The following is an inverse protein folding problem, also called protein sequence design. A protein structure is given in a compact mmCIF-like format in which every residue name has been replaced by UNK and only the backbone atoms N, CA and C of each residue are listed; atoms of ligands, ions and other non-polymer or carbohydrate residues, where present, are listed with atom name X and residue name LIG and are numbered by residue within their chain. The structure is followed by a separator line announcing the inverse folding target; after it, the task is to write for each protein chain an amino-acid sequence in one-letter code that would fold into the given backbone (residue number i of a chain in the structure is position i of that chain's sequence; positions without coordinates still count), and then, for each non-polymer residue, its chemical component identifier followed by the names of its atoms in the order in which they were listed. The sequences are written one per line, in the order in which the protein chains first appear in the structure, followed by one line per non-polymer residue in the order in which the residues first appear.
data_IF_063723000003
#
_entry.id   IF_063723000003
#
_cell.length_a   1.000
_cell.length_b   1.000
_cell.length_c   1.000
_cell.angle_alpha   90.00
_cell.angle_beta   90.00
_cell.angle_gamma   90.00
#
_symmetry.space_group_name_H-M   'P 1'
#
loop_
_entity.id
_entity.type
_entity.pdbx_description
1 polymer ?
#
# COMPACT_ATOMS: atom_id res chain seq x y z
N UNK A 1 -8.10 -47.52 29.31
CA UNK A 1 -8.26 -46.52 29.15
C UNK A 1 -6.95 -46.08 27.66
N UNK A 2 -6.12 -46.81 27.62
CA UNK A 2 -4.78 -46.87 27.50
C UNK A 2 -4.87 -47.23 25.71
N UNK A 3 -5.86 -48.20 25.15
CA UNK A 3 -5.95 -48.26 24.01
C UNK A 3 -6.85 -47.20 22.90
N UNK A 4 -7.57 -46.37 23.67
CA UNK A 4 -7.95 -45.46 22.84
C UNK A 4 -6.94 -44.41 22.50
N UNK A 5 -5.84 -44.31 23.38
CA UNK A 5 -4.83 -43.23 23.12
C UNK A 5 -3.75 -43.05 21.97
N UNK A 6 -3.79 -44.59 21.88
CA UNK A 6 -2.61 -45.73 20.99
C UNK A 6 -3.49 -45.88 19.90
N UNK A 7 -4.58 -45.69 19.03
CA UNK A 7 -5.21 -45.22 17.91
C UNK A 7 -5.66 -43.96 17.70
N UNK A 8 -5.10 -43.09 17.92
CA UNK A 8 -5.23 -41.13 17.67
C UNK A 8 -3.66 -41.33 17.35
N UNK A 9 -3.01 -41.65 18.35
CA UNK A 9 -1.36 -41.37 17.57
C UNK A 9 -1.24 -42.21 16.30
N UNK A 10 -1.25 -43.43 15.84
CA UNK A 10 -1.69 -44.45 14.40
C UNK A 10 -2.67 -43.38 13.62
N UNK A 11 -3.35 -43.09 13.50
CA UNK A 11 -4.29 -42.16 12.87
C UNK A 11 -3.69 -40.96 12.44
N UNK A 12 -2.89 -40.12 13.40
CA UNK A 12 -2.47 -39.13 12.76
C UNK A 12 -1.29 -38.82 12.48
N UNK A 13 -0.47 -40.09 12.28
CA UNK A 13 0.52 -40.74 11.57
C UNK A 13 0.36 -40.75 10.04
N UNK A 14 -0.72 -41.53 10.06
CA UNK A 14 -1.32 -42.08 8.65
C UNK A 14 -1.50 -40.89 7.66
N UNK A 15 -2.67 -39.67 8.24
CA UNK A 15 -2.62 -38.27 7.64
C UNK A 15 -1.57 -37.95 7.96
N UNK A 16 -0.37 -37.95 8.25
CA UNK A 16 0.72 -37.24 7.83
C UNK A 16 1.48 -37.86 6.70
N UNK A 17 1.69 -39.04 6.38
CA UNK A 17 1.92 -40.21 5.57
C UNK A 17 1.14 -39.87 4.20
N UNK A 18 -0.42 -39.39 4.33
CA UNK A 18 -0.99 -39.36 2.51
C UNK A 18 -0.67 -37.83 2.61
N UNK A 19 -0.56 -37.31 3.08
CA UNK A 19 0.02 -35.36 3.06
C UNK A 19 1.27 -35.04 2.20
N UNK A 20 2.37 -36.18 2.27
CA UNK A 20 3.51 -36.02 1.42
C UNK A 20 2.70 -37.12 0.29
N UNK A 21 2.08 -37.70 -0.21
CA UNK A 21 2.32 -38.13 -1.45
C UNK A 21 1.41 -37.73 -3.03
N UNK A 22 1.20 -36.34 -2.28
CA UNK A 22 0.49 -35.10 -2.96
C UNK A 22 1.14 -34.17 -3.68
N UNK A 23 2.57 -34.45 -3.59
CA UNK A 23 3.85 -33.49 -4.40
C UNK A 23 2.78 -33.34 -5.54
N UNK A 24 2.38 -32.07 -5.93
CA UNK A 24 2.12 -31.50 -7.09
C UNK A 24 3.56 -31.19 -7.39
N UNK A 25 3.71 -30.92 -9.06
CA UNK A 25 4.73 -30.37 -9.53
C UNK A 25 5.35 -29.11 -8.73
N UNK A 26 6.57 -29.61 -8.50
CA UNK A 26 7.83 -28.29 -8.12
C UNK A 26 7.43 -26.80 -8.39
N UNK A 27 6.95 -26.66 -10.01
CA UNK A 27 6.73 -25.65 -10.78
C UNK A 27 5.18 -24.57 -9.89
N UNK A 28 4.27 -25.70 -8.70
CA UNK A 28 2.96 -25.42 -8.16
C UNK A 28 3.59 -24.51 -6.70
N UNK A 29 4.58 -25.12 -6.35
CA UNK A 29 5.05 -24.93 -4.64
C UNK A 29 5.42 -23.58 -4.90
N UNK A 30 6.17 -22.72 -5.73
CA UNK A 30 6.46 -21.27 -5.44
C UNK A 30 5.14 -20.26 -5.99
N UNK A 31 3.92 -20.69 -6.13
CA UNK A 31 2.73 -19.90 -6.44
C UNK A 31 2.22 -19.39 -5.06
N UNK A 32 2.61 -18.57 -4.45
CA UNK A 32 2.03 -17.79 -3.32
C UNK A 32 0.88 -17.35 -3.06
N UNK A 33 0.03 -18.32 -1.83
CA UNK A 33 -1.44 -18.62 -1.78
C UNK A 33 -2.09 -17.20 -2.43
N UNK A 34 -1.60 -16.39 -1.65
CA UNK A 34 -1.96 -14.02 -1.84
C UNK A 34 -1.71 -13.98 -2.99
N UNK A 35 -3.15 -13.91 -3.98
CA UNK A 35 -2.58 -13.41 -5.18
C UNK A 35 -3.80 -12.17 -5.75
N UNK A 36 -3.13 -11.13 -5.60
CA UNK A 36 -4.22 -10.10 -6.25
C UNK A 36 -4.63 -9.45 -7.40
N UNK A 37 -5.61 -10.34 -7.63
CA UNK A 37 -6.65 -10.35 -8.91
C UNK A 37 -6.88 -8.85 -9.63
N UNK A 38 -6.41 -8.13 -8.75
CA UNK A 38 -6.83 -6.18 -9.33
C UNK A 38 -5.44 -5.91 -9.81
N UNK A 39 -4.30 -6.19 -9.64
CA UNK A 39 -3.09 -5.83 -9.67
C UNK A 39 -1.71 -6.68 -10.28
N UNK A 40 -2.88 -7.90 -10.33
CA UNK A 40 -1.49 -9.56 -11.23
C UNK A 40 -1.05 -9.71 -9.72
N UNK A 41 -0.73 -8.87 -9.15
CA UNK A 41 0.63 -9.37 -7.75
C UNK A 41 0.30 -10.33 -6.86
N UNK A 42 1.34 -10.97 -6.78
CA UNK A 42 1.18 -12.36 -5.52
C UNK A 42 2.30 -12.12 -4.64
N UNK A 43 2.01 -12.66 -3.23
CA UNK A 43 2.66 -12.32 -2.25
C UNK A 43 3.46 -14.10 -2.45
N UNK A 44 4.89 -13.63 -2.32
CA UNK A 44 5.90 -14.80 -2.53
C UNK A 44 6.20 -15.41 -1.06
N UNK A 45 5.27 -15.42 -0.10
CA UNK A 45 5.73 -16.37 0.94
C UNK A 45 4.71 -17.78 0.77
N UNK A 46 5.33 -18.68 1.36
CA UNK A 46 4.85 -19.95 1.82
C UNK A 46 3.79 -19.91 3.03
N UNK A 47 2.87 -20.60 2.91
CA UNK A 47 1.85 -20.83 4.11
C UNK A 47 2.52 -20.54 5.35
N UNK A 48 3.82 -21.75 5.79
CA UNK A 48 4.98 -21.76 6.63
C UNK A 48 5.52 -20.22 7.34
N UNK A 49 6.39 -19.43 6.00
CA UNK A 49 6.73 -18.10 6.59
C UNK A 49 5.45 -17.33 6.63
N UNK A 50 4.02 -17.04 6.59
CA UNK A 50 3.05 -16.68 6.64
C UNK A 50 2.69 -16.71 8.27
N UNK A 51 2.51 -17.75 8.61
CA UNK A 51 2.49 -18.56 10.10
C UNK A 51 3.87 -17.59 10.72
N UNK A 52 4.48 -17.98 10.61
CA UNK A 52 6.36 -17.52 11.07
C UNK A 52 6.23 -15.86 11.20
N UNK A 53 5.62 -14.85 10.60
CA UNK A 53 5.83 -13.74 10.62
C UNK A 53 4.46 -13.28 11.31
N UNK A 54 3.47 -13.85 11.38
CA UNK A 54 2.47 -13.74 12.24
C UNK A 54 2.39 -14.46 13.41
N UNK A 55 3.13 -15.16 14.07
CA UNK A 55 3.88 -15.78 15.49
C UNK A 55 4.52 -14.29 15.09
N UNK A 56 5.93 -13.88 14.83
CA UNK A 56 7.36 -13.23 15.15
C UNK A 56 6.44 -11.86 15.17
N UNK A 57 5.57 -11.29 14.81
CA UNK A 57 4.62 -9.97 14.72
C UNK A 57 3.89 -10.36 16.42
N UNK A 58 2.85 -11.27 16.77
CA UNK A 58 2.10 -11.82 18.13
C UNK A 58 3.36 -11.44 19.29
N UNK A 59 4.42 -11.47 18.96
CA UNK A 59 5.14 -12.06 20.37
C UNK A 59 6.36 -10.66 20.80
N UNK A 60 5.91 -9.28 19.35
CA UNK A 60 6.54 -7.99 19.74
C UNK A 60 5.67 -7.56 21.23
N UNK A 61 6.10 -7.28 22.17
CA UNK A 61 5.29 -6.94 23.48
C UNK A 61 4.88 -5.78 23.60
N UNK A 62 5.37 -4.44 22.79
CA UNK A 62 5.16 -3.08 22.87
C UNK A 62 4.81 -2.73 21.31
N UNK A 63 3.90 -3.25 20.42
CA UNK A 63 3.68 -2.73 19.12
C UNK A 63 3.55 -1.38 19.04
N UNK A 64 2.78 -0.66 19.99
CA UNK A 64 2.54 1.08 19.69
C UNK A 64 3.88 1.92 19.59
N UNK A 65 4.81 1.44 21.07
CA UNK A 65 5.95 1.82 21.05
C UNK A 65 6.80 1.59 19.81
N UNK A 66 7.09 -0.07 19.32
CA UNK A 66 8.10 0.23 18.18
C UNK A 66 7.70 0.77 17.12
N UNK A 67 6.07 1.01 16.44
CA UNK A 67 5.62 1.55 15.65
C UNK A 67 5.96 3.11 15.92
N UNK A 68 5.65 3.92 17.15
CA UNK A 68 5.81 5.50 17.64
C UNK A 68 7.65 5.38 17.00
N UNK A 69 8.10 4.45 17.44
CA UNK A 69 9.99 4.88 17.58
C UNK A 69 10.38 4.39 15.89
N UNK A 70 9.14 3.75 15.16
CA UNK A 70 10.04 3.91 13.62
C UNK A 70 9.33 4.65 13.02
N UNK A 71 7.85 5.73 12.91
CA UNK A 71 7.35 7.13 12.95
C UNK A 71 8.08 8.18 13.63
N UNK A 72 8.78 8.10 14.13
CA UNK A 72 10.24 9.15 15.17
C UNK A 72 11.40 9.41 14.62
N UNK A 73 11.38 7.84 14.11
CA UNK A 73 12.73 7.93 13.26
C UNK A 73 12.98 8.56 11.85
N UNK A 74 11.47 8.05 11.08
CA UNK A 74 11.21 8.34 9.86
C UNK A 74 10.93 9.74 9.33
N UNK A 75 10.13 10.68 10.57
CA UNK A 75 10.02 11.92 10.20
C UNK A 75 11.25 12.67 10.86
N UNK A 76 12.10 12.03 11.69
CA UNK A 76 13.32 13.56 12.46
C UNK A 76 14.78 12.65 11.21
N UNK A 77 14.56 11.27 11.07
CA UNK A 77 16.45 11.07 10.52
C UNK A 77 16.41 10.56 8.71
N UNK A 78 15.23 9.58 8.72
CA UNK A 78 15.21 8.92 7.51
C UNK A 78 14.78 9.90 6.47
N UNK A 79 13.56 10.62 6.67
CA UNK A 79 12.63 11.05 5.57
C UNK A 79 12.16 12.37 5.84
N UNK A 80 12.70 13.67 6.45
CA UNK A 80 12.05 14.86 6.72
C UNK A 80 11.41 15.38 6.28
N UNK A 81 11.17 15.32 4.78
CA UNK A 81 10.48 15.84 4.11
C UNK A 81 8.80 14.84 4.26
N UNK A 82 8.65 13.74 4.69
CA UNK A 82 7.36 13.16 5.31
C UNK A 82 7.03 13.78 6.94
N UNK A 83 7.79 14.02 7.57
CA UNK A 83 7.26 15.20 8.46
C UNK A 83 6.57 16.53 7.88
N UNK A 84 7.00 17.35 6.61
CA UNK A 84 6.12 17.83 6.29
C UNK A 84 4.69 17.87 5.54
N UNK A 85 4.55 16.46 4.95
CA UNK A 85 3.48 15.88 4.32
C UNK A 85 2.61 15.57 5.59
N UNK A 86 3.30 15.34 6.84
CA UNK A 86 2.44 15.47 8.16
C UNK A 86 1.90 16.46 9.20
N UNK A 87 2.35 17.64 8.71
CA UNK A 87 2.64 18.95 9.26
C UNK A 87 2.96 18.91 10.48
N UNK A 88 4.25 18.03 10.75
CA UNK A 88 5.07 17.70 11.88
C UNK A 88 6.36 18.42 11.71
N UNK A 89 6.69 19.41 10.77
CA UNK A 89 8.21 20.03 10.58
C UNK A 89 8.42 20.87 11.50
N UNK A 90 9.62 20.54 12.07
CA UNK A 90 10.51 21.51 13.44
C UNK A 90 9.98 20.51 14.64
N UNK A 91 8.95 20.04 14.80
CA UNK A 91 8.68 19.41 16.16
C UNK A 91 9.55 18.59 16.66
N UNK A 92 9.92 18.74 17.82
CA UNK A 92 10.88 17.70 18.63
C UNK A 92 10.18 15.98 18.95
N UNK A 93 10.76 15.64 18.68
CA UNK A 93 10.67 13.95 19.31
C UNK A 93 9.39 14.06 20.27
N UNK A 94 10.00 14.17 21.60
CA UNK A 94 9.10 14.37 23.06
C UNK A 94 8.18 14.63 23.00
N UNK A 95 7.97 16.30 21.68
CA UNK A 95 6.55 17.05 21.75
C UNK A 95 6.17 16.32 21.03
N UNK A 96 5.92 15.72 20.14
CA UNK A 96 5.66 15.44 18.76
C UNK A 96 4.57 13.76 19.22
N UNK A 97 5.53 12.93 20.05
CA UNK A 97 4.64 12.17 21.18
C UNK A 97 3.54 12.39 21.94
N UNK A 98 3.44 13.68 22.44
CA UNK A 98 1.94 14.16 22.32
C UNK A 98 1.04 14.69 21.68
N UNK A 99 1.40 15.18 20.60
CA UNK A 99 0.10 14.88 19.88
C UNK A 99 -0.71 14.07 19.27
N UNK A 100 -1.94 14.61 19.65
CA UNK A 100 -2.76 13.36 19.38
C UNK A 100 -3.09 13.01 18.24
N UNK A 101 -2.77 14.12 17.02
CA UNK A 101 -2.99 13.79 15.57
C UNK A 101 -1.48 12.64 15.07
N UNK A 102 -0.43 13.08 15.68
CA UNK A 102 0.63 11.68 15.82
C UNK A 102 0.35 10.32 16.62
N UNK A 103 -0.35 10.48 17.35
CA UNK A 103 -0.50 9.21 18.52
C UNK A 103 -1.36 8.45 17.57
N UNK A 104 -2.67 9.16 17.10
CA UNK A 104 -3.78 8.19 16.44
C UNK A 104 -3.20 7.89 14.92
N UNK A 105 -2.72 8.49 14.25
CA UNK A 105 -1.95 8.01 13.23
C UNK A 105 -0.96 6.39 13.68
N UNK A 106 -0.35 6.52 14.66
CA UNK A 106 0.54 5.19 15.30
C UNK A 106 -0.49 4.08 15.71
N UNK A 107 -1.69 4.81 16.41
CA UNK A 107 -2.60 3.82 16.93
C UNK A 107 -3.23 2.81 15.19
N UNK A 108 -3.76 3.75 14.36
CA UNK A 108 -4.40 3.40 13.04
C UNK A 108 -3.67 2.23 12.60
N UNK A 109 -2.14 2.78 12.19
CA UNK A 109 -1.10 2.04 11.52
C UNK A 109 -0.82 0.96 12.35
N UNK A 110 -0.57 0.73 13.63
CA UNK A 110 -1.00 -0.40 14.48
C UNK A 110 -2.14 -1.48 14.03
N UNK A 111 -2.96 -0.91 14.33
CA UNK A 111 -4.51 -1.51 14.10
C UNK A 111 -4.54 -2.68 12.47
N UNK A 112 -4.06 -1.32 11.35
CA UNK A 112 -3.76 -2.07 10.45
C UNK A 112 -2.70 -3.13 10.15
N UNK A 113 -2.04 -3.21 10.97
CA UNK A 113 -0.44 -4.32 10.84
C UNK A 113 -1.24 -5.56 11.59
N UNK A 114 -1.83 -5.32 12.99
CA UNK A 114 -2.59 -6.42 13.48
C UNK A 114 -3.54 -6.78 12.48
N UNK A 115 -4.37 -6.19 11.89
CA UNK A 115 -5.53 -6.77 10.63
C UNK A 115 -4.36 -7.91 9.25
N UNK A 116 -3.80 -7.04 8.78
CA UNK A 116 -2.97 -8.30 8.18
C UNK A 116 -2.35 -9.25 8.75
N UNK A 117 -1.45 -9.37 9.64
CA UNK A 117 -0.60 -10.47 10.37
C UNK A 117 -2.00 -11.20 10.94
N UNK A 118 -2.94 -11.08 11.25
CA UNK A 118 -3.95 -11.86 12.05
C UNK A 118 -4.64 -12.38 10.72
N UNK A 119 -5.04 -12.11 9.29
CA UNK A 119 -5.50 -12.35 8.68
C UNK A 119 -4.65 -13.11 7.62
N UNK A 120 -2.84 -12.56 7.73
CA UNK A 120 -2.32 -13.43 6.51
C UNK A 120 -1.76 -15.23 6.69
N UNK A 121 -2.43 -16.10 8.05
CA UNK A 121 -2.46 -16.91 8.15
C UNK A 121 -3.62 -17.70 7.42
N UNK A 122 -4.71 -17.00 7.64
CA UNK A 122 -5.96 -17.74 7.45
C UNK A 122 -6.19 -18.12 5.84
N UNK A 123 -6.94 -19.15 5.67
CA UNK A 123 -7.26 -19.81 4.10
C UNK A 123 -8.91 -18.63 3.41
N UNK A 124 -9.16 -18.66 2.50
CA UNK A 124 -10.17 -18.29 2.19
C UNK A 124 -10.70 -16.81 2.34
N UNK A 125 -9.62 -15.98 2.72
CA UNK A 125 -9.73 -14.42 3.02
C UNK A 125 -8.91 -13.76 2.42
N UNK A 126 -7.86 -14.60 1.65
CA UNK A 126 -6.62 -13.48 0.82
C UNK A 126 -7.59 -12.30 0.06
N UNK A 127 -8.77 -12.06 -0.36
CA UNK A 127 -8.97 -11.68 -1.33
C UNK A 127 -9.59 -10.21 -0.13
N UNK A 128 -10.31 -10.39 0.57
CA UNK A 128 -10.23 -9.49 1.61
C UNK A 128 -9.23 -9.29 2.60
N UNK A 129 -7.71 -9.61 2.27
CA UNK A 129 -6.55 -9.13 2.63
C UNK A 129 -6.37 -8.04 2.07
N UNK A 130 -5.92 -8.23 0.65
CA UNK A 130 -5.58 -7.47 -0.27
C UNK A 130 -6.40 -6.25 -0.34
N UNK A 131 -7.82 -6.57 -0.01
CA UNK A 131 -9.09 -5.30 -0.45
C UNK A 131 -8.46 -4.25 1.49
N UNK A 132 -8.32 -4.95 2.14
CA UNK A 132 -7.75 -4.49 3.65
C UNK A 132 -6.49 -3.09 2.85
N UNK A 133 -5.40 -3.97 2.13
CA UNK A 133 -4.45 -2.97 2.45
C UNK A 133 -4.57 -2.21 0.79
N UNK A 134 -5.80 -2.79 0.16
CA UNK A 134 -5.27 -1.13 -0.98
C UNK A 134 -6.75 -0.41 -0.29
N UNK A 135 -7.59 -0.64 0.44
CA UNK A 135 -8.71 0.81 1.08
C UNK A 135 -7.44 1.28 1.50
N UNK A 136 -6.20 0.93 2.52
CA UNK A 136 -5.25 2.19 3.03
C UNK A 136 -4.62 2.75 1.74
N UNK A 137 -4.32 2.43 0.56
CA UNK A 137 -3.39 2.65 -0.31
C UNK A 137 -4.60 3.88 -1.44
N UNK A 138 -5.94 3.94 -1.38
CA UNK A 138 -6.69 4.58 -1.90
C UNK A 138 -6.91 5.84 -0.27
N UNK A 139 -7.34 5.45 0.65
CA UNK A 139 -7.56 6.61 1.71
C UNK A 139 -6.27 7.33 1.65
N UNK A 140 -4.73 7.52 1.61
CA UNK A 140 -3.61 8.19 1.52
C UNK A 140 -3.83 9.16 0.11
N UNK A 141 -4.71 8.68 -0.54
CA UNK A 141 -5.16 9.47 -1.96
C UNK A 141 -5.62 11.26 -0.98
N UNK A 142 -6.35 11.08 -0.04
CA UNK A 142 -6.64 12.40 0.67
C UNK A 142 -5.72 13.30 1.67
N UNK A 143 -4.38 13.04 1.01
CA UNK A 143 -3.23 13.56 1.89
C UNK A 143 -2.83 14.48 1.00
N UNK A 144 -3.22 15.57 0.63
CA UNK A 144 -3.32 16.23 -0.85
C UNK A 144 -1.34 16.61 -0.90
N UNK A 145 -0.18 16.64 0.08
CA UNK A 145 0.74 16.47 -0.26
C UNK A 145 1.61 14.82 -0.08
N UNK A 146 1.11 14.36 0.30
CA UNK A 146 1.52 12.98 -0.24
C UNK A 146 2.01 12.49 -1.78
N UNK A 147 3.05 11.87 -2.51
CA UNK A 147 3.40 11.32 -3.27
C UNK A 147 3.61 9.99 -3.26
N UNK A 148 3.31 9.21 -4.77
CA UNK A 148 3.86 8.09 -4.09
C UNK A 148 4.93 7.64 -5.16
N UNK A 149 6.73 8.43 -4.33
CA UNK A 149 7.51 8.51 -5.12
C UNK A 149 8.36 6.96 -4.85
N UNK A 150 9.38 7.03 -5.59
CA UNK A 150 10.01 5.34 -5.17
C UNK A 150 10.71 5.31 -3.60
N UNK A 151 11.87 6.90 -3.98
CA UNK A 151 11.94 7.30 -2.59
C UNK A 151 11.84 7.15 -1.03
N UNK A 152 10.27 7.91 -1.53
CA UNK A 152 9.47 8.31 0.16
C UNK A 152 9.05 6.71 0.83
N UNK A 153 8.98 5.68 -0.23
CA UNK A 153 8.39 4.53 -0.06
C UNK A 153 9.60 3.71 0.59
N UNK A 154 10.96 3.85 -0.39
CA UNK A 154 11.71 2.99 0.20
C UNK A 154 12.41 3.52 1.47
N UNK A 155 12.04 4.43 2.13
CA UNK A 155 12.72 5.04 3.54
C UNK A 155 11.33 4.64 4.49
N UNK A 156 10.18 4.45 4.08
CA UNK A 156 8.76 4.14 5.20
C UNK A 156 9.57 2.23 4.90
N UNK A 157 9.45 1.82 3.92
CA UNK A 157 10.02 0.11 4.06
C UNK A 157 11.42 0.02 5.23
N UNK A 158 12.51 0.53 4.63
CA UNK A 158 13.53 0.83 5.69
C UNK A 158 13.46 0.88 7.17
N UNK A 159 12.35 1.79 7.19
CA UNK A 159 11.81 2.13 8.63
C UNK A 159 11.23 1.27 9.34
N UNK A 160 10.21 0.43 8.47
CA UNK A 160 9.18 -0.82 8.91
C UNK A 160 10.03 -2.03 9.44
N UNK A 161 11.10 -2.47 8.21
CA UNK A 161 12.05 -3.43 8.26
C UNK A 161 12.94 -3.15 9.83
N UNK A 162 13.67 -1.99 10.16
CA UNK A 162 14.12 -1.98 11.35
C UNK A 162 12.95 -1.95 12.46
N UNK A 163 11.49 -1.38 12.45
CA UNK A 163 10.77 -1.79 13.13
C UNK A 163 10.54 -3.16 13.48
N UNK A 164 10.30 -4.18 12.41
CA UNK A 164 9.81 -5.64 12.71
C UNK A 164 10.67 -6.91 12.55
N UNK A 165 12.27 -6.14 12.19
CA UNK A 165 13.59 -7.18 12.20
C UNK A 165 14.63 -7.04 13.58
N UNK A 166 13.77 -5.98 14.18
CA UNK A 166 15.04 -5.14 15.29
C UNK A 166 15.24 -6.86 16.53
N UNK A 167 16.25 -7.04 16.60
CA UNK A 167 16.98 -7.80 17.15
C UNK A 167 16.56 -9.39 17.50
N UNK A 168 17.55 -10.07 17.98
CA UNK A 168 17.28 -11.80 18.14
C UNK A 168 17.07 -12.41 16.70
N UNK A 169 15.71 -13.05 17.18
CA UNK A 169 15.25 -14.14 16.40
C UNK A 169 14.18 -13.22 15.22
N UNK A 170 13.99 -12.51 15.28
CA UNK A 170 13.09 -11.55 14.50
C UNK A 170 14.04 -11.44 13.14
N UNK A 171 15.33 -11.42 13.38
CA UNK A 171 16.57 -11.04 12.24
C UNK A 171 16.12 -12.48 10.90
N UNK A 172 15.80 -13.26 11.84
CA UNK A 172 15.40 -14.51 10.93
C UNK A 172 14.56 -14.56 10.21
N UNK A 173 13.61 -13.80 10.21
CA UNK A 173 12.70 -13.23 9.18
C UNK A 173 12.63 -12.29 8.45
N UNK A 174 13.90 -11.36 8.45
CA UNK A 174 13.91 -9.98 7.78
C UNK A 174 13.45 -10.77 5.83
N UNK A 175 13.74 -11.72 5.86
CA UNK A 175 13.49 -12.23 3.52
C UNK A 175 12.11 -11.91 4.37
N UNK A 176 11.08 -12.40 4.74
CA UNK A 176 9.85 -12.53 5.02
C UNK A 176 9.22 -11.48 5.13
N UNK A 177 10.05 -10.46 6.24
CA UNK A 177 9.26 -9.54 6.08
C UNK A 177 9.21 -8.27 4.99
N UNK A 178 10.47 -8.55 4.63
CA UNK A 178 10.80 -7.64 3.82
C UNK A 178 9.97 -7.82 2.28
N UNK A 179 9.15 -9.38 1.94
CA UNK A 179 8.48 -9.83 0.67
C UNK A 179 7.35 -8.87 1.13
N UNK A 180 6.84 -9.46 2.37
CA UNK A 180 5.34 -9.12 3.06
C UNK A 180 4.99 -7.31 3.01
N UNK A 181 6.08 -6.91 3.50
CA UNK A 181 6.07 -5.14 3.49
C UNK A 181 6.28 -4.98 2.11
N UNK A 182 7.17 -5.31 1.10
CA UNK A 182 7.04 -4.68 -0.41
C UNK A 182 5.88 -5.04 -1.30
N UNK A 183 5.06 -6.32 -0.73
CA UNK A 183 3.76 -6.50 -1.39
C UNK A 183 2.40 -5.30 -0.72
N UNK A 184 2.77 -5.40 0.20
CA UNK A 184 1.81 -4.11 0.85
C UNK A 184 2.01 -3.06 0.04
N UNK A 185 3.54 -2.21 0.11
CA UNK A 185 3.64 -1.04 -0.56
C UNK A 185 2.75 -1.33 -1.69
N UNK A 186 3.48 -2.04 -2.99
CA UNK A 186 2.85 -2.67 -3.61
C UNK A 186 1.59 -2.27 -4.13
N UNK A 187 0.50 -2.83 -3.41
CA UNK A 187 -1.19 -3.19 -3.74
C UNK A 187 -1.27 -1.67 -3.05
N UNK A 188 -0.65 -0.84 -2.28
CA UNK A 188 -1.12 0.47 -1.78
C UNK A 188 -0.52 1.72 -2.19
N UNK A 189 0.28 1.04 -3.33
CA UNK A 189 0.79 2.05 -4.33
C UNK A 189 -0.36 2.19 -5.55
N UNK A 190 -0.39 1.07 -6.11
CA UNK A 190 -1.22 0.38 -7.26
C UNK A 190 -2.91 1.08 -7.55
N UNK A 191 -3.35 0.70 -5.81
CA UNK A 191 -4.72 1.23 -5.55
C UNK A 191 -4.84 3.19 -5.22
N UNK A 192 -3.78 3.64 -4.72
CA UNK A 192 -3.33 5.13 -4.95
C UNK A 192 -3.94 5.49 -6.26
N UNK A 193 -2.70 5.21 -7.44
CA UNK A 193 -2.55 5.49 -8.62
C UNK A 193 -3.66 5.28 -8.84
N UNK A 194 -4.62 4.10 -9.01
CA UNK A 194 -6.00 4.11 -9.51
C UNK A 194 -7.16 4.69 -9.25
N UNK A 195 -7.04 5.09 -7.61
CA UNK A 195 -8.06 5.93 -7.55
C UNK A 195 -7.93 7.09 -7.79
N UNK A 196 -6.33 7.88 -7.70
CA UNK A 196 -6.46 9.16 -8.70
C UNK A 196 -6.47 9.22 -10.14
N UNK A 197 -6.44 8.40 -10.93
CA UNK A 197 -6.51 8.29 -11.74
C UNK A 197 -8.34 8.41 -12.36
N UNK A 198 -8.80 7.77 -11.35
CA UNK A 198 -10.51 8.05 -11.75
C UNK A 198 -10.51 9.21 -11.27
N UNK A 199 -10.28 9.65 -10.24
CA UNK A 199 -10.75 11.40 -9.70
C UNK A 199 -10.51 12.37 -11.02
N UNK A 200 -9.46 12.10 -11.47
CA UNK A 200 -8.82 12.85 -12.45
C UNK A 200 -10.18 12.65 -13.60
N UNK A 201 -10.47 11.54 -14.30
CA UNK A 201 -11.16 11.32 -14.92
C UNK A 201 -12.37 11.63 -14.81
N UNK A 202 -13.29 11.38 -13.61
CA UNK A 202 -14.28 11.95 -13.06
C UNK A 202 -14.65 13.54 -12.87
N UNK A 203 -13.73 14.25 -13.25
CA UNK A 203 -13.27 15.56 -13.14
C UNK A 203 -13.03 16.19 -14.57
N UNK A 204 -13.15 14.89 -15.25
CA UNK A 204 -13.03 15.59 -17.21
C UNK A 204 -14.58 15.40 -17.28
N UNK A 205 -15.42 14.70 -16.98
CA UNK A 205 -16.70 14.61 -17.67
C UNK A 205 -17.69 15.98 -18.32
N UNK A 206 -17.62 17.18 -17.41
CA UNK A 206 -17.69 18.37 -17.68
C UNK A 206 -17.16 19.12 -18.70
N UNK A 207 -15.93 18.84 -18.92
CA UNK A 207 -14.73 19.67 -20.14
C UNK A 207 -15.91 19.15 -21.33
N UNK A 208 -15.43 18.27 -21.41
CA UNK A 208 -16.18 17.51 -22.97
C UNK A 208 -17.49 17.42 -23.23
N UNK A 209 -18.49 17.80 -22.39
CA UNK A 209 -19.55 17.90 -22.73
C UNK A 209 -20.01 19.68 -23.27
N UNK A 210 -18.63 20.61 -22.73
CA UNK A 210 -18.89 22.40 -22.47
C UNK A 210 -17.92 22.43 -24.37
N UNK A 211 -17.47 21.38 -24.40
CA UNK A 211 -16.65 21.77 -25.93
C UNK A 211 -17.44 20.66 -26.79
N UNK A 212 -18.27 20.27 -26.69
CA UNK A 212 -19.79 19.61 -27.58
C UNK A 212 -20.78 20.84 -27.70
N UNK A 213 -20.74 21.19 -26.65
CA UNK A 213 -22.08 22.48 -26.88
C UNK A 213 -21.43 23.71 -27.70
N UNK A 214 -20.15 23.71 -27.88
CA UNK A 214 -19.66 24.94 -28.51
C UNK A 214 -19.44 24.65 -30.21
N UNK A 215 -19.91 23.62 -30.29
CA UNK A 215 -19.68 23.64 -31.94
C UNK A 215 -20.97 22.97 -32.24
N UNK A 216 -22.08 23.25 -31.57
CA UNK A 216 -23.76 23.14 -32.03
C UNK A 216 -24.10 24.40 -32.26
N UNK A 217 -23.54 25.58 -31.32
CA UNK A 217 -24.03 27.01 -31.65
C UNK A 217 -23.47 27.66 -32.09
N UNK A 218 -23.29 27.60 -33.42
CA UNK A 218 -22.60 28.17 -34.68
C UNK A 218 -22.98 29.84 -35.08
N UNK A 219 -21.68 29.77 -35.80
CA UNK A 219 -21.85 31.73 -36.37
C UNK A 219 -21.00 31.62 -37.54
N UNK A 220 -21.19 32.22 -38.78
CA UNK A 220 -20.70 32.39 -39.97
C UNK A 220 -18.91 32.55 -40.47
N UNK A 221 -18.63 32.81 -41.07
CA UNK A 221 -17.10 33.54 -41.42
C UNK A 221 -17.39 34.42 -42.20
N UNK A 222 -17.03 35.68 -42.01
CA UNK A 222 -17.11 36.91 -42.91
C UNK A 222 -16.34 36.58 -44.07
N UNK A 223 -16.65 36.16 -45.23
CA UNK A 223 -15.56 36.72 -46.22
C UNK A 223 -15.61 38.23 -46.10
N UNK A 224 -13.57 38.04 -46.82
CA UNK A 224 -13.28 39.21 -46.99
C UNK A 224 -12.67 40.37 -47.77
N UNK A 225 -13.72 40.96 -48.90
CA UNK A 225 -13.39 41.04 -50.11
C UNK A 225 -12.72 42.94 -49.63
N UNK A 226 -11.34 42.95 -50.12
CA UNK A 226 -10.84 44.31 -50.33
C UNK A 226 -11.19 45.06 -51.23
N UNK A 227 -11.29 46.82 -51.43
CA UNK A 227 -10.11 47.43 -51.99
C UNK A 227 -9.44 47.81 -51.54
N UNK A 228 -8.10 48.02 -52.55
CA UNK A 228 -7.15 48.38 -52.36
C UNK A 228 -7.33 50.40 -52.68
N UNK A 229 -6.79 50.98 -51.28
CA UNK A 229 -7.13 53.02 -52.04
C UNK A 229 -5.69 52.78 -52.01
N UNK A 230 -5.04 53.97 -53.29
CA UNK A 230 -4.27 54.57 -53.50
C UNK A 230 -4.19 55.77 -52.73
N UNK A 231 -2.35 55.71 -52.57
CA UNK A 231 -1.99 57.20 -50.98
C UNK A 231 -2.31 58.47 -51.84
N UNK A 232 -2.26 59.27 -50.98
CA UNK A 232 -2.23 61.13 -50.95
C UNK A 232 -0.70 61.13 -51.52
N UNK A 233 -0.71 62.53 -52.02
CA UNK A 233 -1.29 63.99 -51.56
C UNK A 233 -0.94 64.90 -52.32
N UNK A 234 -1.49 65.98 -52.69
CA UNK A 234 -0.96 67.46 -53.33
C UNK A 234 -1.72 68.52 -52.05
N UNK A 235 -1.21 69.26 -51.33
CA UNK A 235 -1.05 70.95 -51.42
C UNK A 235 -2.34 71.35 -50.38
N UNK A 236 -2.19 72.58 -49.78
CA UNK A 236 -1.09 73.59 -50.25
C UNK A 236 -0.11 74.31 -49.44
#
# INVERSE_FOLDING_TARGET
MEAAANGFHAARQRYRKRRTSRAGSSADAVRGRIYSKISGKELGLSDEQCEQVAMAFSNIPDKYYAFEQMFLNLFNKEDPQLAVVFGFEGIKPEELRRMSPFRTHVCKFQRFMTTVLDMLPKKNREEELVQIIRMVGRQHCNVKLLSFTAQKWLSFKNAMLNALARGGESNKYYSSWNILVSFMISEMKDAYLAHIRQLRSNSLPHVLEAYRLDFRRGSPVPSDEGPSQSRDDDLP
#
